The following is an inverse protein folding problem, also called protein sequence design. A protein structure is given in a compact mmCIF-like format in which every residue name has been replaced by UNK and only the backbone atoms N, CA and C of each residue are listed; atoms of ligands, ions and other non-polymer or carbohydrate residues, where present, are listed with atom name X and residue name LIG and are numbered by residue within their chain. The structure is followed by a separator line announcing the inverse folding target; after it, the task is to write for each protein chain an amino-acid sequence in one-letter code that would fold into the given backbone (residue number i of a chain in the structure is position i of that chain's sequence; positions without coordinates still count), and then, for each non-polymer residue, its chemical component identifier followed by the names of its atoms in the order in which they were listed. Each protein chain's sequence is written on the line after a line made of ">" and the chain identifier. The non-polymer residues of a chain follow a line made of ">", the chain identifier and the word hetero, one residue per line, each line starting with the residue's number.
data_IF_449511494663
#
_entry.id   IF_449511494663
#
_cell.length_a   1.000
_cell.length_b   1.000
_cell.length_c   1.000
_cell.angle_alpha   90.00
_cell.angle_beta   90.00
_cell.angle_gamma   90.00
#
_symmetry.space_group_name_H-M   'P 1'
#
loop_
_entity.id
_entity.type
_entity.pdbx_description
1 polymer ?
#
# COMPACT_ATOMS: atom_id res chain seq x y z
N UNK A 1 0.32 9.16 1.64
CA UNK A 1 -0.44 7.57 2.14
C UNK A 1 -1.76 7.53 1.27
N UNK A 2 -2.86 8.88 1.76
CA UNK A 2 -4.37 8.74 1.42
C UNK A 2 -4.44 8.80 -0.58
N UNK A 3 -3.10 8.93 -1.51
CA UNK A 3 -3.71 9.02 -2.82
C UNK A 3 -2.86 7.54 -3.29
N UNK A 4 -2.59 6.55 -2.55
CA UNK A 4 -2.13 5.29 -2.65
C UNK A 4 -3.72 4.29 -1.98
N UNK A 5 -3.72 4.29 -1.13
CA UNK A 5 -5.17 4.27 -0.39
C UNK A 5 -6.38 4.07 -1.89
N UNK A 6 -6.53 5.49 -1.90
CA UNK A 6 -7.79 6.03 -2.76
C UNK A 6 -7.52 5.06 -4.50
N UNK A 7 -6.15 5.05 -5.20
CA UNK A 7 -6.32 3.85 -6.17
C UNK A 7 -6.43 2.35 -5.91
N UNK A 8 -6.09 1.97 -4.46
CA UNK A 8 -6.16 0.65 -4.43
C UNK A 8 -7.72 0.50 -4.18
N UNK A 9 -8.46 1.25 -3.65
CA UNK A 9 -9.98 1.43 -3.76
C UNK A 9 -10.84 1.48 -5.01
N UNK A 10 -9.94 2.23 -6.29
CA UNK A 10 -10.19 2.27 -7.48
C UNK A 10 -10.14 0.81 -7.90
N UNK A 11 -8.64 0.38 -8.00
CA UNK A 11 -8.62 -1.04 -8.15
C UNK A 11 -9.65 -1.99 -7.68
N UNK A 12 -10.02 -2.07 -6.40
CA UNK A 12 -11.32 -2.79 -5.83
C UNK A 12 -12.49 -2.77 -6.65
N UNK A 13 -12.69 -1.37 -6.85
CA UNK A 13 -13.93 -1.28 -7.34
C UNK A 13 -13.80 -1.44 -8.98
N UNK A 14 -13.15 -1.33 -9.69
CA UNK A 14 -12.74 -2.24 -11.12
C UNK A 14 -12.67 -3.60 -10.85
N UNK A 15 -11.73 -4.33 -10.02
CA UNK A 15 -12.14 -5.72 -9.99
C UNK A 15 -13.84 -6.64 -9.86
N UNK A 16 -14.56 -5.54 -8.96
CA UNK A 16 -15.79 -5.99 -8.24
C UNK A 16 -16.50 -6.02 -9.66
N UNK A 17 -16.59 -5.65 -10.59
CA UNK A 17 -17.28 -5.27 -12.14
C UNK A 17 -17.12 -6.26 -12.63
N UNK A 18 -18.15 -7.07 -13.05
CA UNK A 18 -18.43 -8.44 -14.06
C UNK A 18 -17.78 -8.30 -15.05
N UNK A 19 -17.72 -6.83 -15.68
CA UNK A 19 -17.63 -6.54 -17.32
C UNK A 19 -15.87 -6.81 -17.22
N UNK A 20 -15.20 -6.52 -16.77
CA UNK A 20 -13.52 -6.48 -16.74
C UNK A 20 -12.68 -8.00 -16.99
N UNK A 21 -12.47 -7.70 -18.32
CA UNK A 21 -11.81 -8.78 -18.88
C UNK A 21 -10.77 -9.20 -18.02
N UNK A 22 -10.44 -10.96 -18.17
CA UNK A 22 -9.53 -11.66 -17.31
C UNK A 22 -8.39 -10.80 -17.38
N UNK A 23 -8.18 -10.37 -19.06
CA UNK A 23 -6.19 -9.48 -18.93
C UNK A 23 -6.38 -8.50 -18.20
N UNK A 24 -7.56 -7.73 -18.44
CA UNK A 24 -7.45 -6.63 -17.68
C UNK A 24 -7.15 -6.61 -15.81
N UNK A 25 -8.06 -7.77 -15.18
CA UNK A 25 -8.00 -8.44 -14.10
C UNK A 25 -7.04 -8.60 -13.49
N UNK A 26 -6.31 -9.12 -14.05
CA UNK A 26 -4.81 -9.53 -13.89
C UNK A 26 -3.95 -8.54 -13.96
N UNK A 27 -3.55 -7.47 -14.55
CA UNK A 27 -2.86 -6.62 -14.47
C UNK A 27 -3.43 -5.58 -13.19
N UNK A 28 -4.58 -5.48 -13.29
CA UNK A 28 -5.45 -4.35 -12.03
C UNK A 28 -4.90 -5.25 -10.38
N UNK A 29 -5.16 -6.63 -10.34
CA UNK A 29 -5.05 -7.86 -9.39
C UNK A 29 -3.50 -7.44 -9.05
N UNK A 30 -2.27 -7.53 -10.10
CA UNK A 30 -0.99 -7.48 -10.28
C UNK A 30 -0.44 -5.58 -9.51
N UNK A 31 -1.36 -4.81 -9.83
CA UNK A 31 -1.14 -3.28 -9.68
C UNK A 31 -1.61 -2.81 -8.17
N UNK A 32 -2.97 -3.77 -7.75
CA UNK A 32 -3.27 -4.19 -6.29
C UNK A 32 -2.10 -4.43 -5.10
N UNK A 33 -1.95 -5.63 -5.56
CA UNK A 33 -0.39 -5.90 -5.07
C UNK A 33 0.81 -5.12 -4.83
N UNK A 34 1.31 -4.22 -5.68
CA UNK A 34 2.06 -3.82 -5.53
C UNK A 34 2.29 -2.34 -4.70
N UNK A 35 0.49 -1.54 -4.87
CA UNK A 35 0.70 -1.13 -4.00
C UNK A 35 0.43 -1.24 -2.35
N UNK A 36 0.07 -1.85 -2.18
CA UNK A 36 -0.35 -2.95 -0.82
C UNK A 36 0.65 -2.80 -0.61
N UNK A 37 2.04 -3.85 -1.24
CA UNK A 37 3.62 -4.05 -0.59
C UNK A 37 4.40 -2.33 -0.71
N UNK A 38 3.85 -1.22 -1.46
CA UNK A 38 4.52 -0.14 -0.59
C UNK A 38 3.72 0.33 0.31
N UNK A 39 2.79 0.43 0.49
CA UNK A 39 1.99 0.97 1.74
C UNK A 39 2.72 0.24 2.98
N UNK A 40 3.14 -0.94 2.92
CA UNK A 40 3.46 -2.00 3.97
C UNK A 40 4.88 -1.19 4.37
N UNK A 41 5.42 -0.77 2.84
CA UNK A 41 7.35 -0.50 3.45
C UNK A 41 7.03 0.60 3.94
N UNK A 42 6.19 1.68 3.19
CA UNK A 42 6.18 3.31 4.17
C UNK A 42 5.90 3.09 5.62
N UNK A 43 4.71 2.14 6.38
CA UNK A 43 4.60 2.19 7.68
C UNK A 43 5.80 2.08 8.24
N UNK A 44 6.54 0.64 7.67
CA UNK A 44 7.47 -0.40 8.73
C UNK A 44 9.12 0.77 8.52
N UNK A 45 8.90 1.84 7.35
CA UNK A 45 10.22 3.14 7.79
C UNK A 45 10.20 3.86 8.15
N UNK A 46 8.47 4.18 8.74
CA UNK A 46 8.22 5.27 9.66
C UNK A 46 8.22 4.56 11.08
N UNK A 47 7.48 3.22 11.43
CA UNK A 47 8.04 2.18 12.85
C UNK A 47 9.42 2.75 13.09
N UNK A 48 10.42 1.99 12.17
CA UNK A 48 11.52 1.95 12.18
C UNK A 48 12.14 3.27 12.73
N UNK A 49 11.73 4.63 11.75
CA UNK A 49 12.16 5.95 12.41
C UNK A 49 11.65 6.64 13.61
N UNK A 50 10.41 5.90 14.16
CA UNK A 50 10.28 6.13 15.27
C UNK A 50 10.79 5.43 16.41
N UNK A 51 10.87 4.23 15.94
CA UNK A 51 12.14 3.53 17.06
C UNK A 51 13.31 4.25 17.77
N UNK A 52 13.62 4.71 16.01
CA UNK A 52 15.07 5.41 16.29
C UNK A 52 15.30 6.40 16.94
N UNK A 53 14.24 7.15 17.19
CA UNK A 53 14.19 8.70 18.02
C UNK A 53 14.10 8.52 19.19
N UNK A 54 12.89 7.16 19.79
CA UNK A 54 12.66 7.14 21.18
C UNK A 54 13.94 6.08 21.74
N UNK A 55 14.44 5.53 21.10
CA UNK A 55 16.11 4.81 21.23
C UNK A 55 16.92 5.48 21.86
N UNK A 56 16.70 6.99 20.87
CA UNK A 56 17.84 7.98 21.10
C UNK A 56 17.46 8.68 22.58
N UNK A 57 16.38 9.06 22.79
CA UNK A 57 15.59 9.52 23.97
C UNK A 57 16.24 8.72 25.34
N UNK A 58 16.64 8.18 25.34
CA UNK A 58 16.56 7.13 26.02
C UNK A 58 17.80 7.19 26.76
N UNK A 59 18.87 7.69 25.53
CA UNK A 59 19.96 7.49 25.55
C UNK A 59 21.18 8.59 26.40
N UNK A 60 20.35 9.44 26.88
CA UNK A 60 20.61 10.80 27.24
C UNK A 60 19.98 10.69 28.92
#
# INVERSE_FOLDING_TARGET
>A
MEAQLEKLSKILEALESDELPLDQSLQKFEEGIRLTKSCQAMLEASEKKISQLLSTERAE
#
